data_IF_019832029146
#
_entry.id   IF_019832029146
#
_cell.length_a   1.000
_cell.length_b   1.000
_cell.length_c   1.000
_cell.angle_alpha   90.00
_cell.angle_beta   90.00
_cell.angle_gamma   90.00
#
_symmetry.space_group_name_H-M   'P 1'
#
loop_
_entity.id
_entity.type
_entity.pdbx_description
1 polymer ?
#
# COMPACT_ATOMS: atom_id res chain seq x y z
N UNK A 1 13.35 -3.06 2.97
CA UNK A 1 11.96 -3.52 3.40
C UNK A 1 10.76 -3.60 2.15
N UNK A 2 10.30 -5.05 2.22
CA UNK A 2 9.50 -5.25 0.96
C UNK A 2 8.11 -5.15 1.71
N UNK A 3 6.77 -3.97 1.14
CA UNK A 3 6.07 -3.87 1.15
C UNK A 3 4.63 -4.24 0.94
N UNK A 4 3.72 -5.15 1.33
CA UNK A 4 2.62 -5.88 1.20
C UNK A 4 1.76 -5.18 0.16
N UNK A 5 1.95 -3.81 -0.27
CA UNK A 5 0.50 -3.07 -1.14
C UNK A 5 0.36 -3.57 -2.14
N UNK A 6 1.28 -4.40 -3.14
CA UNK A 6 1.53 -4.76 -4.04
C UNK A 6 0.72 -5.81 -4.37
N UNK A 7 0.98 -7.15 -2.96
CA UNK A 7 0.19 -8.37 -3.27
C UNK A 7 -1.21 -8.02 -2.60
N UNK A 8 -1.90 -7.13 -1.77
CA UNK A 8 -3.11 -6.61 -1.09
C UNK A 8 -3.70 -6.29 -2.56
N UNK A 9 -3.30 -5.50 -2.89
CA UNK A 9 -3.92 -4.63 -4.42
C UNK A 9 -4.10 -6.37 -5.47
N UNK A 10 -3.75 -6.80 -5.73
CA UNK A 10 -3.82 -7.92 -6.41
C UNK A 10 -4.34 -8.99 -5.90
N UNK A 11 -4.69 -9.50 -4.96
CA UNK A 11 -5.73 -9.61 -4.01
C UNK A 11 -7.21 -9.21 -4.46
N UNK A 12 -7.27 -8.36 -4.95
CA UNK A 12 -8.28 -7.57 -5.03
C UNK A 12 -8.48 -7.36 -6.35
N UNK A 13 -7.68 -8.10 -7.14
CA UNK A 13 -7.61 -7.86 -8.49
C UNK A 13 -7.79 -5.97 -9.36
N UNK A 14 -6.94 -5.57 -8.72
CA UNK A 14 -7.27 -4.14 -8.54
C UNK A 14 -5.85 -3.91 -9.36
N UNK A 15 -5.79 -3.16 -10.10
CA UNK A 15 -4.73 -1.90 -11.02
C UNK A 15 -4.21 -1.10 -10.32
N UNK A 16 -2.77 -0.53 -10.89
CA UNK A 16 -1.72 -0.12 -10.01
C UNK A 16 -2.36 1.42 -10.26
N UNK A 17 -2.97 1.95 -11.76
CA UNK A 17 -3.81 2.87 -11.55
C UNK A 17 -4.88 3.57 -11.02
N UNK A 18 -5.62 2.21 -10.12
CA UNK A 18 -6.48 2.48 -9.58
C UNK A 18 -6.13 3.13 -7.94
N UNK A 19 -5.11 2.66 -7.67
CA UNK A 19 -4.35 3.38 -6.22
C UNK A 19 -3.86 4.12 -6.12
N UNK A 20 -3.01 4.46 -7.22
CA UNK A 20 -3.06 5.99 -7.51
C UNK A 20 -3.63 6.71 -8.09
N UNK A 21 -4.90 6.91 -8.44
CA UNK A 21 -6.17 7.60 -7.92
C UNK A 21 -6.36 8.25 -7.08
N UNK A 22 -6.77 6.81 -5.89
CA UNK A 22 -6.78 6.94 -4.39
C UNK A 22 -6.01 7.69 -3.62
N UNK A 23 -4.54 7.68 -4.09
CA UNK A 23 -3.30 8.07 -3.08
C UNK A 23 -3.16 9.93 -4.12
N UNK A 24 -4.12 9.78 -5.45
CA UNK A 24 -3.77 11.14 -5.69
C UNK A 24 -2.46 11.57 -6.54
N UNK A 25 -1.83 10.53 -6.65
CA UNK A 25 -0.61 10.72 -7.47
C UNK A 25 -0.32 9.67 -9.29
N UNK A 26 0.67 9.87 -9.37
CA UNK A 26 0.92 9.66 -11.18
C UNK A 26 1.04 8.15 -10.77
N UNK A 27 0.05 7.29 -11.79
CA UNK A 27 0.42 6.09 -11.77
C UNK A 27 2.28 5.47 -11.44
N UNK A 28 3.10 6.02 -12.47
CA UNK A 28 4.48 5.83 -12.61
C UNK A 28 4.89 6.14 -11.18
N UNK A 29 4.38 7.33 -10.30
CA UNK A 29 4.72 7.41 -8.97
C UNK A 29 4.33 6.18 -8.18
N UNK A 30 3.21 5.39 -8.12
CA UNK A 30 2.47 4.56 -7.74
C UNK A 30 3.48 3.71 -7.93
N UNK A 31 3.78 3.37 -9.26
CA UNK A 31 4.60 2.09 -9.29
C UNK A 31 5.88 1.75 -8.83
N UNK A 32 6.65 3.02 -8.79
CA UNK A 32 7.68 3.54 -7.98
C UNK A 32 8.02 2.89 -6.84
N UNK A 33 6.70 3.16 -5.95
CA UNK A 33 6.56 2.46 -4.91
C UNK A 33 6.68 1.56 -4.41
N UNK A 34 5.90 0.82 -4.88
CA UNK A 34 5.83 -0.86 -5.54
C UNK A 34 6.82 -1.35 -5.76
N UNK A 35 8.10 -0.86 -6.94
CA UNK A 35 9.12 -1.90 -6.92
C UNK A 35 10.22 -1.07 -6.23
N UNK A 36 10.01 -0.33 -5.10
CA UNK A 36 11.39 0.27 -4.35
C UNK A 36 12.14 1.05 -4.68
N UNK A 37 11.41 1.90 -5.67
CA UNK A 37 12.26 2.96 -6.28
C UNK A 37 11.87 4.11 -5.33
N UNK A 38 10.80 4.51 -5.19
CA UNK A 38 10.38 5.34 -4.20
C UNK A 38 9.98 4.80 -2.50
N UNK A 39 10.50 5.62 -1.78
CA UNK A 39 9.91 5.57 -0.39
C UNK A 39 8.61 5.74 -0.24
N UNK A 40 7.41 4.79 0.08
CA UNK A 40 6.22 5.51 0.29
C UNK A 40 6.13 6.42 1.69
N UNK A 41 5.80 8.12 1.22
CA UNK A 41 5.12 8.55 2.25
C UNK A 41 4.25 7.83 3.95
N UNK A 42 4.42 8.15 4.79
CA UNK A 42 3.53 8.07 5.63
C UNK A 42 2.39 8.22 5.35
N UNK A 43 1.80 9.00 5.41
CA UNK A 43 0.50 9.94 5.07
C UNK A 43 -0.65 8.55 3.77
N UNK A 44 0.46 8.18 2.75
CA UNK A 44 0.25 7.71 2.02
C UNK A 44 0.07 5.99 2.27
N UNK A 45 0.97 5.85 3.37
CA UNK A 45 0.65 4.06 4.06
C UNK A 45 -0.34 3.94 4.52
N UNK A 46 -0.46 5.37 5.73
CA UNK A 46 -1.68 5.36 6.66
C UNK A 46 -3.19 5.09 5.70
N UNK A 47 -3.04 6.14 4.38
CA UNK A 47 -4.13 5.79 3.58
C UNK A 47 -4.68 4.26 2.73
N UNK A 48 -3.50 3.76 2.79
CA UNK A 48 -3.43 2.18 2.15
C UNK A 48 -3.82 1.09 3.15
N UNK A 49 -3.62 1.76 4.41
CA UNK A 49 -3.60 0.57 5.62
C UNK A 49 -5.49 1.24 6.12
N UNK A 50 -5.74 2.24 5.96
CA UNK A 50 -7.68 1.89 5.87
C UNK A 50 -8.18 1.86 4.66
N UNK A 51 -7.74 1.62 3.58
CA UNK A 51 -8.07 1.08 2.15
C UNK A 51 -8.45 -0.20 2.03
N UNK A 52 -7.29 -1.29 2.40
CA UNK A 52 -6.83 -2.20 2.61
C UNK A 52 -8.01 -2.92 4.08
N UNK A 53 -8.09 -2.16 4.91
CA UNK A 53 -8.89 -2.15 6.46
C UNK A 53 -7.39 -3.38 7.01
N UNK A 54 -6.26 -2.88 7.45
CA UNK A 54 -5.15 -3.65 7.60
C UNK A 54 -4.31 -2.49 8.56
N UNK A 55 -3.29 -2.88 9.13
CA UNK A 55 -2.48 -2.25 9.73
C UNK A 55 -1.38 -1.42 8.74
N UNK A 56 -0.56 -0.01 9.86
CA UNK A 56 0.51 0.05 8.96
C UNK A 56 1.76 -0.90 8.94
N UNK A 57 1.70 -1.44 10.25
CA UNK A 57 2.79 -2.61 10.64
C UNK A 57 2.10 -3.97 9.70
N UNK A 58 1.57 -4.36 8.97
CA UNK A 58 1.08 -5.60 8.05
C UNK A 58 1.49 -5.03 6.94
N UNK A 59 1.48 -3.74 6.62
CA UNK A 59 2.01 -3.67 5.11
C UNK A 59 3.68 -3.38 4.86
N UNK A 60 3.94 -3.26 6.32
CA UNK A 60 5.58 -3.26 6.20
C UNK A 60 5.88 -4.30 6.75
N UNK A 61 5.23 -5.21 6.97
CA UNK A 61 5.64 -6.40 6.73
C UNK A 61 5.95 -6.85 8.49
N UNK A 62 5.88 -6.13 8.87
CA UNK A 62 6.35 -6.17 10.81
C UNK A 62 5.43 -6.92 11.69
N UNK A 63 4.20 -7.57 10.95
CA UNK A 63 3.30 -8.16 11.46
C UNK A 63 2.72 -8.96 10.72
N UNK A 64 2.61 -10.20 10.81
CA UNK A 64 1.79 -11.29 10.33
C UNK A 64 0.18 -11.07 10.58
N UNK A 65 -0.29 -10.10 11.38
CA UNK A 65 -1.59 -10.10 11.31
C UNK A 65 -2.10 -8.94 10.77
N UNK A 66 -3.09 -9.13 9.70
CA UNK A 66 -3.58 -8.52 9.25
C UNK A 66 -4.60 -7.44 9.37
N UNK A 67 -5.36 -7.63 10.52
CA UNK A 67 -6.84 -7.24 11.65
C UNK A 67 -5.83 -5.44 11.68
N UNK A 68 -6.70 -4.40 11.37
CA UNK A 68 -6.67 -3.09 11.59
C UNK A 68 -6.33 -2.88 13.31
N UNK A 69 -5.49 -2.02 13.86
CA UNK A 69 -5.17 -1.79 15.21
C UNK A 69 -6.75 -0.96 15.71
N UNK A 70 -6.92 -0.97 16.55
CA UNK A 70 -8.12 -0.65 17.13
C UNK A 70 -7.87 0.77 17.57
#
# INVERSE_FOLDING_TARGET
MRLRIRDLREDRNLQQKDIAKYLNVHQTTYSSYENGKLNLPISALDKLADFYNTSTDYLMGRTNNPDPYE
#
